data_IF_612665618256
#
_entry.id   IF_612665618256
#
_cell.length_a   1.000
_cell.length_b   1.000
_cell.length_c   1.000
_cell.angle_alpha   90.00
_cell.angle_beta   90.00
_cell.angle_gamma   90.00
#
_symmetry.space_group_name_H-M   'P 1'
#
loop_
_entity.id
_entity.type
_entity.pdbx_description
1 polymer ?
#
# COMPACT_ATOMS: atom_id res chain seq x y z
N UNK A 1 -4.16 -2.96 -24.04
CA UNK A 1 -4.02 -1.62 -24.44
C UNK A 1 -3.78 -1.29 -22.30
N UNK A 2 -2.76 -1.24 -22.17
CA UNK A 2 -2.55 -1.17 -20.66
C UNK A 2 -2.60 0.54 -20.58
N UNK A 3 -3.59 0.31 -19.91
CA UNK A 3 -4.08 2.43 -19.07
C UNK A 3 -3.03 2.56 -18.78
N UNK A 4 -2.01 3.96 -18.86
CA UNK A 4 -1.35 4.55 -18.24
C UNK A 4 -1.19 4.64 -17.05
N UNK A 5 -0.88 3.78 -15.89
CA UNK A 5 -1.55 3.86 -14.00
C UNK A 5 -1.42 5.25 -13.77
N UNK A 6 -2.36 6.31 -13.48
CA UNK A 6 -1.90 7.66 -12.83
C UNK A 6 -1.83 7.36 -10.96
N UNK A 7 -0.36 7.66 -11.17
CA UNK A 7 -0.19 7.73 -9.43
C UNK A 7 -0.88 8.81 -8.61
N UNK A 8 -1.34 10.21 -9.60
CA UNK A 8 -1.26 11.57 -8.90
C UNK A 8 -2.61 11.55 -8.54
N UNK A 9 -3.27 10.99 -8.99
CA UNK A 9 -5.08 11.37 -9.15
C UNK A 9 -5.37 10.15 -8.00
N UNK A 10 -6.75 11.06 -7.65
CA UNK A 10 -7.33 9.96 -6.71
C UNK A 10 -9.08 10.52 -7.00
N UNK A 11 -9.51 9.38 -7.02
CA UNK A 11 -11.49 9.78 -7.23
C UNK A 11 -12.15 8.82 -6.54
N UNK A 12 -13.30 9.73 -6.08
CA UNK A 12 -14.23 9.17 -5.05
C UNK A 12 -14.77 7.83 -6.27
N UNK A 13 -14.90 6.36 -5.33
CA UNK A 13 -15.05 5.40 -5.87
C UNK A 13 -16.90 4.90 -5.49
N UNK A 14 -17.74 5.97 -4.94
CA UNK A 14 -18.75 5.57 -4.04
C UNK A 14 -19.97 7.11 -4.15
N UNK A 15 -19.30 8.16 -5.10
CA UNK A 15 -19.87 8.85 -5.49
C UNK A 15 -20.52 8.92 -7.20
N UNK A 16 -22.00 9.40 -7.48
CA UNK A 16 -22.47 9.38 -9.19
C UNK A 16 -21.34 10.20 -9.59
N UNK A 17 -20.47 11.22 -9.07
CA UNK A 17 -19.65 12.32 -9.90
C UNK A 17 -17.86 12.12 -10.04
N UNK A 18 -18.06 10.58 -9.27
CA UNK A 18 -16.34 10.25 -9.37
C UNK A 18 -15.73 11.03 -9.41
N UNK A 19 -15.69 12.38 -8.27
CA UNK A 19 -15.24 13.66 -7.61
C UNK A 19 -13.41 13.28 -7.45
N UNK A 20 -13.43 14.25 -8.13
CA UNK A 20 -11.56 13.82 -8.01
C UNK A 20 -11.01 14.73 -6.15
N UNK A 21 -10.14 13.97 -5.65
CA UNK A 21 -10.22 14.15 -4.18
C UNK A 21 -8.51 14.60 -4.38
N UNK A 22 -8.50 16.41 -3.12
CA UNK A 22 -7.47 16.68 -3.95
C UNK A 22 -6.98 16.66 -2.37
N UNK A 23 -5.76 17.25 -2.14
CA UNK A 23 -4.71 17.47 -0.74
C UNK A 23 -5.26 19.24 -0.83
N UNK A 24 -5.96 18.90 0.29
CA UNK A 24 -6.35 20.35 1.17
C UNK A 24 -7.45 21.28 0.04
N UNK A 25 -8.22 20.90 0.75
CA UNK A 25 -9.59 22.05 0.23
C UNK A 25 -10.02 22.58 -1.25
N UNK A 26 -10.65 21.91 -2.37
CA UNK A 26 -10.61 22.21 -3.10
C UNK A 26 -12.13 22.75 -3.01
N UNK A 27 -13.20 23.68 -3.09
CA UNK A 27 -14.15 24.04 -2.99
C UNK A 27 -15.54 23.14 -3.29
N UNK A 28 -14.83 22.08 -4.18
CA UNK A 28 -15.85 20.89 -4.51
C UNK A 28 -15.94 19.74 -3.66
N UNK A 29 -15.36 19.97 -2.57
CA UNK A 29 -15.65 19.50 -1.27
C UNK A 29 -17.17 19.12 -1.18
N UNK A 30 -17.80 20.53 -1.17
CA UNK A 30 -18.63 20.70 -0.12
C UNK A 30 -19.93 20.06 -1.15
N UNK A 31 -20.33 19.46 -2.20
CA UNK A 31 -20.86 18.81 -2.77
C UNK A 31 -20.91 17.13 -2.11
N UNK A 32 -20.02 16.41 -1.80
CA UNK A 32 -19.87 14.87 -1.34
C UNK A 32 -20.73 15.15 0.20
N UNK A 33 -21.43 14.92 -0.07
CA UNK A 33 -22.40 14.59 1.49
C UNK A 33 -22.14 13.67 2.47
N UNK A 34 -21.35 13.09 1.44
CA UNK A 34 -20.82 11.45 2.35
C UNK A 34 -19.03 11.46 2.31
N UNK A 35 -18.79 9.94 3.14
CA UNK A 35 -17.72 9.73 3.17
C UNK A 35 -16.73 9.36 2.68
N UNK A 36 -15.59 9.71 1.47
CA UNK A 36 -15.36 9.61 0.47
C UNK A 36 -13.90 8.42 0.48
N UNK A 37 -14.31 7.44 -0.83
CA UNK A 37 -13.79 6.26 -0.75
C UNK A 37 -12.62 6.08 -1.93
N UNK A 38 -11.71 5.73 -1.83
CA UNK A 38 -10.70 5.82 -3.13
C UNK A 38 -10.15 4.20 -3.26
N UNK A 39 -10.13 4.00 -4.45
CA UNK A 39 -8.64 3.07 -4.53
C UNK A 39 -7.37 3.72 -5.39
N UNK A 40 -5.99 3.12 -4.94
CA UNK A 40 -4.94 3.81 -5.64
C UNK A 40 -3.98 2.79 -5.59
N UNK A 41 -3.11 2.33 -6.70
CA UNK A 41 -3.38 3.78 -7.27
C UNK A 41 -4.69 4.09 -8.43
N UNK A 42 -5.04 4.78 -9.80
CA UNK A 42 -6.33 4.73 -10.53
C UNK A 42 -5.96 3.65 -11.36
N UNK A 43 -6.84 2.87 -12.16
CA UNK A 43 -6.28 2.28 -13.41
C UNK A 43 -7.07 0.74 -13.32
N UNK A 44 -7.46 0.21 -11.82
CA UNK A 44 -7.86 -1.28 -11.50
C UNK A 44 -9.29 -1.33 -11.35
N UNK A 45 -10.22 -1.56 -12.87
CA UNK A 45 -11.54 -1.35 -12.20
C UNK A 45 -12.17 -2.55 -11.49
N UNK A 46 -11.36 -3.99 -12.07
CA UNK A 46 -11.98 -5.53 -10.86
C UNK A 46 -11.05 -4.75 -9.08
N UNK A 47 -10.04 -4.26 -9.21
CA UNK A 47 -9.96 -3.79 -7.82
C UNK A 47 -10.56 -2.84 -6.90
N UNK A 48 -11.44 -1.63 -7.81
CA UNK A 48 -11.83 -0.86 -6.92
C UNK A 48 -13.65 -1.51 -7.44
N UNK A 49 -14.17 -2.32 -8.25
CA UNK A 49 -15.35 -3.32 -8.50
C UNK A 49 -15.11 -4.19 -6.94
N UNK A 50 -13.76 -4.67 -6.95
CA UNK A 50 -13.94 -5.83 -5.39
C UNK A 50 -13.90 -5.14 -3.74
N UNK A 51 -13.29 -3.69 -3.81
CA UNK A 51 -13.23 -2.79 -2.65
C UNK A 51 -14.77 -2.45 -2.74
N UNK A 52 -15.45 -1.86 -3.89
CA UNK A 52 -17.33 -1.43 -3.53
C UNK A 52 -17.62 -2.29 -3.23
N UNK A 53 -18.26 -3.79 -4.15
CA UNK A 53 -18.90 -4.39 -3.98
C UNK A 53 -18.63 -5.86 -2.81
N UNK A 54 -17.32 -6.03 -2.56
CA UNK A 54 -16.62 -6.72 -1.22
C UNK A 54 -16.82 -6.15 0.07
N UNK A 55 -16.26 -5.13 0.39
CA UNK A 55 -15.75 -4.58 1.70
C UNK A 55 -16.93 -3.29 2.22
N UNK A 56 -17.03 -2.43 0.72
CA UNK A 56 -17.98 -1.08 1.48
C UNK A 56 -19.26 -1.75 1.45
N UNK A 57 -19.93 -2.59 0.60
CA UNK A 57 -21.27 -2.57 0.58
C UNK A 57 -21.41 -3.36 2.05
N UNK A 58 -20.71 -4.07 2.80
CA UNK A 58 -20.94 -4.89 3.87
C UNK A 58 -20.29 -4.06 5.04
N UNK A 59 -20.20 -2.56 5.20
CA UNK A 59 -19.37 -2.03 6.01
C UNK A 59 -19.45 -1.00 6.26
N UNK A 60 -20.36 -0.15 4.77
CA UNK A 60 -20.89 1.41 4.76
C UNK A 60 -21.32 2.02 6.19
N UNK A 61 -21.80 1.37 7.05
CA UNK A 61 -22.40 1.97 8.71
C UNK A 61 -21.31 1.90 9.62
N UNK A 62 -19.88 1.47 9.35
CA UNK A 62 -18.79 2.12 10.25
C UNK A 62 -17.63 2.77 9.61
N UNK A 63 -18.14 3.12 8.28
CA UNK A 63 -16.77 4.33 8.23
C UNK A 63 -16.98 5.56 7.97
N UNK A 64 -17.07 6.32 9.23
CA UNK A 64 -17.27 7.47 8.85
C UNK A 64 -15.82 8.41 8.31
N UNK A 65 -15.02 8.47 8.37
CA UNK A 65 -13.66 9.55 7.83
C UNK A 65 -13.37 8.93 6.63
N UNK A 66 -13.91 8.09 5.71
CA UNK A 66 -13.61 7.94 4.47
C UNK A 66 -11.95 7.03 4.57
N UNK A 67 -11.65 6.53 3.16
CA UNK A 67 -10.39 5.38 3.27
C UNK A 67 -10.02 5.50 2.09
N UNK A 68 -8.92 5.67 2.04
CA UNK A 68 -7.98 4.95 0.15
C UNK A 68 -7.58 3.26 0.44
N UNK A 69 -7.68 3.21 -0.01
CA UNK A 69 -7.93 1.44 -0.51
C UNK A 69 -6.58 1.22 -1.60
N UNK A 70 -5.38 0.88 -0.76
CA UNK A 70 -3.68 0.99 -1.89
C UNK A 70 -3.45 -0.50 -1.81
N UNK A 71 -4.21 -0.50 -3.22
CA UNK A 71 -3.28 -1.51 -4.33
C UNK A 71 -1.70 -2.18 -3.61
N UNK A 72 -1.78 -2.87 -2.98
CA UNK A 72 -0.24 -3.15 -2.51
C UNK A 72 0.13 -4.52 -3.39
N UNK A 73 -0.30 -4.60 -4.41
CA UNK A 73 0.53 -5.20 -5.18
C UNK A 73 2.15 -5.44 -6.07
N UNK A 74 2.57 -6.67 -6.70
CA UNK A 74 3.55 -6.74 -7.31
C UNK A 74 3.83 -5.57 -7.92
N UNK A 75 2.56 -5.38 -9.04
CA UNK A 75 2.30 -4.24 -10.15
C UNK A 75 3.02 -3.05 -9.95
N UNK A 76 2.91 -2.61 -8.66
CA UNK A 76 3.44 -1.31 -7.94
C UNK A 76 4.35 -1.68 -7.18
N UNK A 77 4.91 -1.93 -6.95
CA UNK A 77 5.86 -3.13 -6.23
C UNK A 77 7.28 -1.59 -5.95
N UNK A 78 7.51 -1.24 -6.90
CA UNK A 78 8.81 -0.15 -7.03
C UNK A 78 8.34 0.94 -6.65
N UNK A 79 7.39 1.78 -6.40
CA UNK A 79 6.35 2.55 -5.87
C UNK A 79 6.87 2.63 -4.50
N UNK A 80 6.30 1.48 -3.82
CA UNK A 80 6.54 1.25 -2.67
C UNK A 80 8.00 0.99 -1.83
N UNK A 81 8.90 0.92 -2.24
CA UNK A 81 10.43 1.07 -2.00
C UNK A 81 10.70 2.60 -1.75
N UNK A 82 9.71 4.07 -2.63
CA UNK A 82 9.86 5.01 -1.61
C UNK A 82 9.09 5.76 -0.63
N UNK A 83 8.73 6.72 -0.12
CA UNK A 83 7.84 7.30 1.02
C UNK A 83 7.00 8.27 -0.16
N UNK A 84 7.21 8.39 -1.15
CA UNK A 84 6.66 9.67 -1.94
C UNK A 84 5.28 9.01 -2.38
N UNK A 85 4.59 7.68 -2.60
CA UNK A 85 3.17 7.39 -2.71
C UNK A 85 2.19 7.60 -0.96
N UNK A 86 3.22 7.69 -0.09
CA UNK A 86 2.70 7.40 1.43
C UNK A 86 2.35 9.43 1.90
N UNK A 87 3.53 10.32 1.64
CA UNK A 87 3.14 11.67 1.64
C UNK A 87 2.11 12.01 0.69
N UNK A 88 2.11 11.64 -0.77
CA UNK A 88 1.14 11.92 -1.29
C UNK A 88 -0.82 11.65 -0.82
N UNK A 89 -0.51 10.79 -0.24
CA UNK A 89 -1.52 9.65 0.36
C UNK A 89 -2.03 10.63 1.57
N UNK A 90 -0.85 10.89 2.32
CA UNK A 90 -1.39 11.62 3.65
C UNK A 90 -1.96 13.18 3.84
N UNK A 91 -1.52 13.84 2.34
CA UNK A 91 -2.36 15.06 2.28
C UNK A 91 -3.37 14.86 1.96
N UNK A 92 -3.91 13.98 1.84
CA UNK A 92 -5.58 13.25 1.45
C UNK A 92 -6.81 13.62 2.57
N UNK A 93 -6.10 13.52 3.78
CA UNK A 93 -6.23 13.09 5.03
C UNK A 93 -7.29 12.16 5.17
N UNK A 94 -7.39 11.44 4.36
CA UNK A 94 -8.28 9.32 4.17
C UNK A 94 -7.59 8.85 5.15
N UNK A 95 -8.15 7.61 5.45
CA UNK A 95 -7.44 6.51 6.07
C UNK A 95 -6.81 5.22 5.28
N UNK A 96 -5.74 5.62 5.48
CA UNK A 96 -4.60 4.63 4.19
C UNK A 96 -4.88 3.11 4.64
N UNK A 97 -5.84 2.09 3.51
CA UNK A 97 -5.74 1.13 3.82
C UNK A 97 -4.88 0.24 2.72
N UNK A 98 -3.87 -0.74 3.12
CA UNK A 98 -3.15 -1.68 2.39
C UNK A 98 -3.91 -2.96 2.32
N UNK A 99 -3.95 -3.34 0.90
CA UNK A 99 -4.75 -4.75 0.20
C UNK A 99 -3.70 -5.24 -0.20
N UNK A 100 -3.08 -6.30 0.40
CA UNK A 100 -1.43 -6.90 0.15
C UNK A 100 -1.60 -8.17 -0.61
N UNK A 101 -0.74 -7.94 -1.47
CA UNK A 101 -0.28 -9.43 -2.17
C UNK A 101 0.31 -10.40 -1.20
N UNK A 102 0.79 -11.65 -1.53
CA UNK A 102 1.44 -12.70 -0.66
C UNK A 102 2.32 -12.18 -0.66
N UNK A 103 3.04 -11.47 -1.83
CA UNK A 103 4.59 -11.56 -1.77
C UNK A 103 5.38 -10.38 -1.35
N UNK A 104 4.34 -9.12 -1.00
CA UNK A 104 4.70 -7.90 -0.67
C UNK A 104 3.97 -7.77 0.79
N UNK A 105 3.83 -9.24 1.90
CA UNK A 105 3.27 -8.76 2.95
C UNK A 105 4.31 -8.49 3.94
N UNK A 106 5.42 -8.66 4.30
CA UNK A 106 6.99 -8.23 4.60
C UNK A 106 6.93 -6.76 4.60
N UNK A 107 6.77 -6.51 3.23
CA UNK A 107 6.85 -4.97 3.09
C UNK A 107 5.66 -4.01 3.42
N UNK A 108 4.38 -4.64 3.76
CA UNK A 108 3.43 -4.15 4.00
C UNK A 108 3.51 -3.66 5.56
N UNK A 109 3.67 -4.62 6.27
CA UNK A 109 4.38 -4.94 7.46
C UNK A 109 5.00 -3.81 8.13
N UNK A 110 6.18 -3.74 6.97
CA UNK A 110 7.62 -2.65 7.28
C UNK A 110 6.83 -1.11 7.34
N UNK A 111 6.12 -0.69 6.70
CA UNK A 111 5.13 0.43 6.67
C UNK A 111 4.40 0.47 7.32
N UNK A 112 4.21 -0.53 8.17
CA UNK A 112 2.59 -0.54 8.76
C UNK A 112 3.44 -0.48 10.52
N UNK A 113 4.53 -0.65 10.58
CA UNK A 113 5.26 -0.58 11.73
C UNK A 113 6.37 0.73 11.88
N UNK A 114 6.37 1.21 10.42
CA UNK A 114 7.12 2.72 10.76
C UNK A 114 6.48 3.46 10.36
N UNK A 115 5.13 3.80 9.95
CA UNK A 115 4.10 5.21 10.10
C UNK A 115 2.73 4.61 10.45
N UNK A 116 2.38 5.46 11.62
CA UNK A 116 1.20 5.46 12.13
C UNK A 116 -0.03 6.46 11.04
N UNK A 117 0.62 6.46 9.64
CA UNK A 117 -0.63 7.11 8.92
C UNK A 117 -1.25 5.72 8.44
N UNK A 118 -0.77 4.52 8.31
CA UNK A 118 -1.36 3.67 7.93
C UNK A 118 -2.57 2.95 9.03
N UNK A 119 -3.64 2.83 8.68
CA UNK A 119 -4.98 2.53 9.36
C UNK A 119 -4.88 0.62 9.15
N UNK A 120 -4.88 0.36 8.30
CA UNK A 120 -5.10 -1.14 8.33
C UNK A 120 -3.96 -1.83 7.31
N UNK A 121 -3.68 -3.26 7.63
CA UNK A 121 -3.90 -4.28 6.34
C UNK A 121 -4.62 -5.15 6.36
N UNK A 122 -5.20 -5.39 5.20
CA UNK A 122 -5.39 -6.49 4.58
C UNK A 122 -4.82 -7.27 4.32
N UNK A 123 -4.73 -8.92 4.57
CA UNK A 123 -3.86 -9.64 4.20
C UNK A 123 -4.53 -10.52 3.19
N UNK A 124 -3.67 -11.06 2.20
CA UNK A 124 -4.45 -12.15 1.48
C UNK A 124 -4.83 -13.42 2.10
N UNK A 125 -6.16 -14.10 1.32
CA UNK A 125 -6.81 -14.96 2.09
C UNK A 125 -7.80 -14.43 3.09
N UNK A 126 -7.63 -13.63 3.84
CA UNK A 126 -8.71 -13.05 4.73
C UNK A 126 -9.91 -12.77 3.84
N UNK A 127 -11.25 -13.78 4.86
CA UNK A 127 -12.36 -13.84 4.51
C UNK A 127 -13.25 -12.55 4.67
N UNK A 128 -14.16 -11.88 3.24
CA UNK A 128 -14.70 -10.37 3.23
C UNK A 128 -15.55 -10.25 4.68
N UNK A 129 -15.95 -11.40 5.25
CA UNK A 129 -16.52 -10.98 6.23
C UNK A 129 -16.05 -10.93 7.75
N UNK A 130 -14.32 -11.74 7.86
CA UNK A 130 -13.39 -10.95 8.58
C UNK A 130 -12.97 -9.80 8.53
N UNK A 131 -12.41 -9.49 7.30
CA UNK A 131 -12.06 -7.76 6.95
C UNK A 131 -13.17 -7.02 7.26
N UNK A 132 -14.93 -7.42 6.87
CA UNK A 132 -15.56 -6.26 7.90
C UNK A 132 -15.60 -6.13 8.87
N UNK A 133 -15.35 -7.17 9.50
CA UNK A 133 -15.24 -6.98 11.08
C UNK A 133 -13.96 -6.11 11.82
N UNK A 134 -12.91 -6.29 11.02
CA UNK A 134 -11.72 -6.27 11.35
C UNK A 134 -11.80 -4.66 11.00
N UNK A 135 -12.06 -4.48 9.71
CA UNK A 135 -12.28 -2.48 9.45
C UNK A 135 -12.87 -1.95 11.00
N UNK A 136 -14.12 -2.67 11.44
CA UNK A 136 -15.22 -2.08 11.96
C UNK A 136 -14.75 -1.90 13.20
N UNK A 137 -14.04 -3.00 13.88
CA UNK A 137 -13.46 -3.19 15.13
C UNK A 137 -12.09 -1.74 15.23
N UNK A 138 -11.69 -1.54 14.08
CA UNK A 138 -9.81 -0.23 14.19
C UNK A 138 -11.01 0.86 13.77
N UNK A 139 -12.34 0.84 13.35
CA UNK A 139 -12.70 2.16 13.40
C UNK A 139 -13.56 2.42 14.84
N UNK A 140 -13.98 1.29 15.55
CA UNK A 140 -14.47 1.78 17.01
C UNK A 140 -13.49 1.92 18.15
N UNK A 141 -12.27 1.83 17.64
CA UNK A 141 -11.31 2.24 18.41
C UNK A 141 -10.16 1.18 19.63
N UNK A 142 -11.07 -0.11 18.53
CA UNK A 142 -10.90 -1.84 19.92
C UNK A 142 -9.27 -2.31 19.10
N UNK A 143 -8.82 -1.90 20.04
CA UNK A 143 -7.32 -2.31 20.63
C UNK A 143 -5.92 -2.12 19.77
N UNK A 144 -4.84 -2.54 19.72
CA UNK A 144 -3.68 -2.58 18.87
C UNK A 144 -3.65 -3.37 17.93
N UNK A 145 -3.45 -3.44 16.99
CA UNK A 145 -3.62 -4.39 15.37
C UNK A 145 -2.30 -4.73 15.41
N UNK A 146 -1.85 -6.37 15.83
CA UNK A 146 -0.60 -7.27 15.36
C UNK A 146 -0.50 -7.22 13.43
N UNK A 147 0.65 -7.24 13.58
CA UNK A 147 0.89 -7.09 11.99
C UNK A 147 0.90 -9.01 11.79
N UNK A 148 0.82 -9.75 10.63
CA UNK A 148 1.18 -11.05 10.20
C UNK A 148 2.52 -11.79 9.44
N UNK A 149 2.58 -12.35 10.24
CA UNK A 149 4.10 -12.84 9.15
C UNK A 149 5.20 -12.12 9.52
N UNK A 150 6.31 -11.83 8.41
CA UNK A 150 7.65 -11.66 8.56
C UNK A 150 7.37 -10.15 8.37
N UNK A 151 8.49 -9.25 9.23
CA UNK A 151 8.37 -8.19 8.43
C UNK A 151 10.15 -7.60 8.34
N UNK A 152 10.00 -6.61 6.96
CA UNK A 152 11.63 -6.49 7.03
C UNK A 152 11.96 -5.18 8.04
N UNK A 153 13.45 -5.23 7.59
CA UNK A 153 14.09 -4.23 8.86
C UNK A 153 14.36 -2.89 7.68
N UNK A 154 14.65 -1.84 8.67
CA UNK A 154 15.24 -0.88 7.77
C UNK A 154 16.02 -0.99 6.99
N UNK A 155 17.46 -1.80 7.30
CA UNK A 155 18.33 -1.82 6.40
C UNK A 155 17.70 -3.02 5.12
N UNK A 156 17.16 -3.77 5.56
CA UNK A 156 16.26 -4.69 4.29
C UNK A 156 15.86 -3.88 3.55
N UNK A 157 14.44 -3.18 3.99
CA UNK A 157 14.50 -2.07 3.02
C UNK A 157 15.43 -1.09 2.62
N UNK A 158 16.27 -0.73 2.95
CA UNK A 158 17.02 0.61 2.17
C UNK A 158 17.76 -0.05 1.39
N UNK A 159 18.33 -1.60 1.53
CA UNK A 159 19.33 -2.15 0.22
C UNK A 159 17.82 -2.58 -0.61
N UNK A 160 16.99 -3.14 -0.65
CA UNK A 160 16.04 -3.37 -1.36
C UNK A 160 15.67 -2.06 -2.39
N UNK A 161 15.49 -0.61 -1.71
CA UNK A 161 15.23 0.75 -2.34
C UNK A 161 16.40 0.76 -3.39
N UNK A 162 17.71 0.95 -3.24
CA UNK A 162 18.84 0.93 -3.98
C UNK A 162 19.27 -0.24 -4.98
N UNK A 163 18.98 -1.44 -4.37
CA UNK A 163 18.93 -2.15 -5.70
C UNK A 163 17.79 -2.41 -6.72
N UNK A 164 16.65 -1.39 -6.37
CA UNK A 164 15.69 -0.67 -7.27
C UNK A 164 15.84 -0.29 -7.97
N UNK A 165 16.81 0.52 -7.93
CA UNK A 165 17.51 1.51 -8.59
C UNK A 165 18.75 1.71 -9.16
N UNK A 166 18.57 -0.15 -9.46
CA UNK A 166 19.92 -0.63 -10.05
C UNK A 166 21.20 -0.41 -9.96
N UNK A 167 21.58 0.12 -8.77
CA UNK A 167 22.95 -0.26 -8.00
C UNK A 167 23.10 -1.34 -8.05
N UNK A 168 24.66 -1.75 -7.58
CA UNK A 168 25.09 -3.15 -7.68
C UNK A 168 25.28 -3.13 -6.26
N UNK A 169 25.25 -4.31 -5.54
CA UNK A 169 26.05 -5.21 -4.45
C UNK A 169 27.22 -4.18 -3.74
N UNK A 170 28.01 -4.08 -4.78
CA UNK A 170 28.77 -3.33 -4.09
C UNK A 170 29.18 -1.81 -3.79
N UNK A 171 28.27 -1.29 -5.14
CA UNK A 171 28.02 0.35 -4.15
C UNK A 171 27.19 0.18 -3.47
N UNK A 172 26.11 -0.36 -3.29
CA UNK A 172 25.24 -0.75 -1.92
C UNK A 172 25.90 -1.17 -0.79
N UNK A 173 26.73 -1.99 -0.81
CA UNK A 173 27.81 -2.07 0.44
C UNK A 173 29.10 -0.46 0.91
N UNK A 174 29.35 -0.12 0.07
CA UNK A 174 29.99 1.10 0.28
C UNK A 174 28.95 2.00 0.97
N UNK A 175 27.76 2.17 0.45
CA UNK A 175 26.60 2.72 0.62
C UNK A 175 26.30 2.83 2.20
N UNK A 176 26.09 1.47 2.83
CA UNK A 176 25.98 1.48 3.97
C UNK A 176 26.68 0.77 5.49
N UNK A 177 27.97 1.42 4.59
CA UNK A 177 29.74 1.08 5.19
C UNK A 177 29.40 -0.46 5.53
N UNK A 178 28.95 -1.64 4.70
CA UNK A 178 28.88 -3.27 4.79
C UNK A 178 29.90 -3.70 4.12
N UNK A 179 30.26 -4.97 4.59
CA UNK A 179 30.82 -6.16 3.82
C UNK A 179 30.12 -6.32 2.30
N UNK A 180 30.47 -6.49 1.07
CA UNK A 180 29.61 -7.09 0.36
C UNK A 180 28.53 -8.16 0.63
N UNK A 181 29.12 -9.43 1.41
CA UNK A 181 28.83 -10.73 1.78
C UNK A 181 27.44 -10.30 2.91
N UNK A 182 27.33 -9.02 3.85
CA UNK A 182 26.58 -8.38 4.34
C UNK A 182 25.45 -7.85 3.87
N UNK A 183 25.49 -7.47 2.52
CA UNK A 183 24.46 -6.93 1.30
C UNK A 183 23.50 -8.28 0.44
N UNK A 184 24.20 -9.01 0.20
CA UNK A 184 23.93 -10.33 -0.52
C UNK A 184 23.21 -11.38 0.88
N UNK A 185 23.72 -11.30 1.94
CA UNK A 185 22.60 -12.06 3.12
C UNK A 185 21.49 -11.10 3.42
N UNK A 186 21.30 -9.90 3.12
CA UNK A 186 20.14 -9.21 3.49
C UNK A 186 19.40 -9.20 2.25
N UNK A 187 19.83 -9.24 0.80
CA UNK A 187 19.01 -9.55 -0.27
C UNK A 187 18.39 -11.08 -0.47
N UNK A 188 18.72 -11.83 0.39
CA UNK A 188 18.89 -13.54 0.60
C UNK A 188 17.41 -13.36 1.80
N UNK A 189 17.40 -12.39 2.69
CA UNK A 189 16.62 -12.85 3.68
C UNK A 189 15.28 -11.77 3.01
N UNK A 190 15.52 -10.81 2.45
CA UNK A 190 14.23 -10.13 1.56
C UNK A 190 13.39 -11.04 0.80
N UNK A 191 14.09 -11.51 -0.26
CA UNK A 191 13.87 -12.61 -0.74
C UNK A 191 13.03 -14.38 -0.17
N UNK A 192 13.70 -14.47 0.95
CA UNK A 192 13.15 -15.42 1.72
C UNK A 192 11.92 -14.72 2.83
N UNK A 193 11.91 -13.43 3.01
CA UNK A 193 10.45 -12.98 3.42
C UNK A 193 9.31 -12.51 2.58
N UNK A 194 9.41 -12.00 1.22
CA UNK A 194 8.72 -11.65 0.18
C UNK A 194 8.37 -13.16 -0.55
N UNK A 195 9.19 -14.71 0.04
CA UNK A 195 8.66 -15.69 -1.21
C UNK A 195 8.86 -15.39 -2.45
N UNK A 196 9.84 -14.51 -2.86
CA UNK A 196 10.26 -14.54 -4.46
C UNK A 196 11.25 -13.85 -4.54
N UNK A 197 12.44 -14.22 -5.86
CA UNK A 197 13.38 -13.23 -6.31
C UNK A 197 13.25 -11.87 -6.12
N UNK A 198 13.68 -11.25 -6.16
CA UNK A 198 13.56 -9.34 -6.38
C UNK A 198 13.50 -9.13 -7.13
N UNK A 199 14.37 -9.77 -8.55
CA UNK A 199 14.42 -9.23 -9.93
C UNK A 199 12.96 -9.66 -10.57
N UNK A 200 12.89 -11.13 -10.22
CA UNK A 200 11.57 -11.40 -10.68
C UNK A 200 10.36 -10.44 -10.24
N UNK A 201 10.19 -9.81 -8.73
CA UNK A 201 9.86 -8.64 -8.22
C UNK A 201 9.71 -7.54 -9.27
N UNK A 202 11.03 -7.71 -9.41
CA UNK A 202 10.91 -6.27 -10.20
C UNK A 202 10.66 -5.91 -11.64
N UNK A 203 11.19 -7.31 -12.42
CA UNK A 203 10.25 -7.36 -13.61
C UNK A 203 8.78 -7.42 -13.43
N UNK A 204 8.06 -7.68 -13.11
CA UNK A 204 6.16 -7.78 -13.18
C UNK A 204 6.44 -6.35 -12.59
N UNK A 205 6.79 -5.37 -11.68
CA UNK A 205 5.97 -4.50 -11.49
C UNK A 205 6.30 -3.45 -12.29
N UNK A 206 5.58 -2.25 -12.79
CA UNK A 206 5.77 -1.42 -13.54
C UNK A 206 6.66 -0.35 -13.41
N UNK A 207 7.70 -0.54 -14.90
CA UNK A 207 8.72 0.56 -14.74
C UNK A 207 8.00 2.10 -14.74
N UNK A 208 9.12 2.64 -13.80
CA UNK A 208 8.43 4.30 -13.05
C UNK A 208 9.02 5.28 -14.57
#
# INVERSE_FOLDING_TARGET
>A
MLSEVNLNKLSCITCPLNCEIKPTTSVRISFCQSFCFSTWPEGSSFFALGITEGVLKKSHTWIYSGCVFVDFSISYFRIFLSRAWLDALIETKLKIILVCDKHLQALANYWFKNDDNIFLILYPGEKIDTIAEKIKRKFLGHHPMTVRGEVLSRLEFSILHDLSAGQDCVVVAETFNLGVRSVYAAKQRVEKKMDADINDLFRYSYAL
#
